data_IF_536931071879
#
_entry.id   IF_536931071879
#
_cell.length_a   1.000
_cell.length_b   1.000
_cell.length_c   1.000
_cell.angle_alpha   90.00
_cell.angle_beta   90.00
_cell.angle_gamma   90.00
#
_symmetry.space_group_name_H-M   'P 1'
#
loop_
_entity.id
_entity.type
_entity.pdbx_description
1 polymer ?
#
# COMPACT_ATOMS: atom_id res chain seq x y z
N UNK A 1 9.64 -8.93 -20.54
CA UNK A 1 9.75 -7.40 -20.10
C UNK A 1 8.94 -7.08 -18.82
N UNK A 2 9.07 -7.86 -17.78
CA UNK A 2 10.79 -8.25 -16.93
C UNK A 2 11.14 -6.76 -16.39
N UNK A 3 11.18 -6.42 -15.44
CA UNK A 3 12.27 -5.72 -14.47
C UNK A 3 12.16 -4.04 -14.58
N UNK A 4 11.17 -3.85 -13.27
CA UNK A 4 11.34 -2.24 -12.83
C UNK A 4 10.67 -2.31 -11.62
N UNK A 5 11.27 -3.22 -10.61
CA UNK A 5 10.65 -3.23 -9.22
C UNK A 5 12.43 -3.24 -8.99
N UNK A 6 13.50 -2.52 -8.30
CA UNK A 6 14.38 -2.29 -8.05
C UNK A 6 14.28 -1.63 -6.53
N UNK A 7 15.05 -2.59 -5.38
CA UNK A 7 14.88 -2.50 -4.26
C UNK A 7 15.05 -1.12 -3.86
N UNK A 8 14.30 -0.42 -3.21
CA UNK A 8 14.06 0.36 -2.07
C UNK A 8 14.74 -0.01 -0.28
N UNK A 9 16.08 -0.37 -0.28
CA UNK A 9 16.57 -0.34 0.62
C UNK A 9 15.95 0.88 1.86
N UNK A 10 15.42 0.66 2.85
CA UNK A 10 15.01 1.24 4.18
C UNK A 10 16.17 1.27 4.81
N UNK A 11 16.61 2.75 4.87
CA UNK A 11 17.85 3.16 5.84
C UNK A 11 16.45 3.85 6.93
N UNK A 12 16.62 3.39 7.97
CA UNK A 12 16.99 3.63 9.12
C UNK A 12 16.95 5.41 9.43
N UNK A 13 16.04 6.12 9.72
CA UNK A 13 16.74 7.61 10.22
C UNK A 13 16.41 7.66 11.63
N UNK A 14 17.68 7.99 12.54
CA UNK A 14 17.54 8.25 13.71
C UNK A 14 17.57 9.85 14.27
N UNK A 15 15.69 9.97 14.88
CA UNK A 15 15.61 11.54 15.12
C UNK A 15 16.31 11.78 16.34
N UNK A 16 17.11 13.06 16.27
CA UNK A 16 18.53 13.81 16.77
C UNK A 16 18.00 14.72 16.67
N UNK A 17 17.89 15.95 17.69
CA UNK A 17 17.27 17.12 18.42
C UNK A 17 18.26 18.24 18.13
N UNK A 18 18.41 18.93 17.57
CA UNK A 18 18.73 20.76 18.43
C UNK A 18 20.41 20.56 18.04
N UNK A 19 20.57 21.68 17.60
CA UNK A 19 21.26 22.78 17.76
C UNK A 19 21.65 23.92 16.48
N UNK A 20 21.84 25.16 16.71
CA UNK A 20 22.90 25.83 15.75
C UNK A 20 22.21 26.61 14.83
N UNK A 21 22.07 28.35 15.09
CA UNK A 21 22.07 29.20 14.59
C UNK A 21 22.75 29.57 13.47
N UNK A 22 22.34 30.31 12.20
CA UNK A 22 23.31 31.11 11.65
C UNK A 22 23.21 30.05 10.36
N UNK A 23 22.78 30.17 9.58
CA UNK A 23 22.61 30.22 7.70
C UNK A 23 22.48 31.33 7.26
N UNK A 24 23.59 32.50 6.97
CA UNK A 24 23.65 33.40 6.51
C UNK A 24 23.16 32.80 5.01
N UNK A 25 21.65 33.15 5.22
CA UNK A 25 20.90 33.01 2.99
C UNK A 25 21.71 34.59 2.71
N UNK A 26 22.80 34.52 1.85
CA UNK A 26 23.12 35.08 0.87
C UNK A 26 21.77 35.63 0.01
N UNK A 27 20.88 36.31 -0.07
CA UNK A 27 19.65 36.42 -0.80
C UNK A 27 20.36 36.58 -1.85
N UNK A 28 20.12 36.45 -3.32
CA UNK A 28 20.89 36.46 -4.33
C UNK A 28 19.80 37.39 -5.01
N UNK A 29 18.66 38.02 -4.37
CA UNK A 29 18.05 39.14 -4.95
C UNK A 29 18.78 40.85 -4.55
N UNK A 30 19.81 40.71 -4.19
CA UNK A 30 20.22 42.01 -3.16
C UNK A 30 21.63 42.53 -4.57
N UNK A 31 21.40 41.78 -5.26
CA UNK A 31 22.41 41.58 -6.27
C UNK A 31 22.05 42.87 -7.28
N UNK A 32 21.14 43.31 -7.65
CA UNK A 32 20.38 44.24 -8.02
C UNK A 32 19.69 45.17 -7.89
N UNK A 33 20.50 46.08 -6.70
CA UNK A 33 19.76 47.59 -6.33
C UNK A 33 21.05 48.58 -6.59
N UNK A 34 21.63 48.71 -7.63
CA UNK A 34 22.51 49.65 -8.16
C UNK A 34 22.39 49.72 -9.34
N UNK A 35 20.82 49.98 -10.11
CA UNK A 35 20.78 50.64 -11.18
C UNK A 35 21.27 52.05 -11.23
N UNK A 36 21.66 52.63 -11.36
CA UNK A 36 21.72 54.26 -11.56
C UNK A 36 21.07 55.09 -12.70
N UNK A 37 20.23 55.59 -12.57
CA UNK A 37 19.58 56.28 -13.36
C UNK A 37 20.07 56.68 -14.59
N UNK A 38 20.42 55.96 -16.17
CA UNK A 38 20.30 56.05 -16.80
C UNK A 38 19.69 57.13 -17.33
N UNK A 39 19.97 58.56 -17.79
CA UNK A 39 19.73 59.42 -18.02
C UNK A 39 18.66 58.83 -19.78
N UNK A 40 17.49 59.12 -19.88
CA UNK A 40 16.76 59.05 -21.06
C UNK A 40 17.13 59.87 -22.28
N UNK A 41 18.11 59.01 -22.95
CA UNK A 41 18.42 59.48 -23.96
C UNK A 41 17.19 59.19 -25.23
N UNK A 42 16.23 60.03 -25.49
CA UNK A 42 15.10 59.71 -26.85
C UNK A 42 15.94 60.12 -27.99
N UNK A 43 16.90 58.85 -28.16
CA UNK A 43 17.21 58.82 -30.00
C UNK A 43 15.68 58.04 -30.17
N UNK A 44 15.32 59.31 -31.34
CA UNK A 44 14.16 58.51 -31.95
C UNK A 44 14.88 57.89 -33.01
N UNK A 45 15.61 56.72 -32.58
CA UNK A 45 16.12 55.53 -33.54
C UNK A 45 15.41 55.49 -34.85
N UNK A 46 15.19 55.96 -35.88
CA UNK A 46 14.63 55.66 -37.19
C UNK A 46 15.18 54.06 -37.48
N UNK A 47 14.54 53.62 -36.76
CA UNK A 47 14.63 51.66 -36.29
C UNK A 47 14.57 51.11 -37.75
N UNK A 48 15.41 50.50 -38.75
CA UNK A 48 15.79 50.33 -40.32
C UNK A 48 14.16 49.41 -40.05
N UNK A 49 13.52 48.91 -41.76
CA UNK A 49 12.16 48.38 -41.04
C UNK A 49 12.53 46.67 -41.26
N UNK A 50 13.93 46.43 -41.58
CA UNK A 50 14.75 45.41 -41.57
C UNK A 50 14.75 45.12 -39.70
N UNK A 51 15.27 45.60 -39.09
CA UNK A 51 15.68 45.99 -37.62
C UNK A 51 14.16 45.83 -37.01
N UNK A 52 13.12 46.31 -37.07
CA UNK A 52 12.01 46.17 -36.82
C UNK A 52 11.27 44.62 -37.12
N UNK A 53 11.42 44.39 -38.32
CA UNK A 53 11.29 42.62 -38.51
C UNK A 53 11.87 41.99 -38.11
N UNK A 54 12.90 41.90 -37.97
CA UNK A 54 13.79 41.23 -36.99
C UNK A 54 13.93 40.39 -35.69
N UNK A 55 13.37 42.08 -34.79
CA UNK A 55 12.49 42.08 -33.65
C UNK A 55 11.30 41.23 -33.50
N UNK A 56 10.25 41.83 -34.12
CA UNK A 56 9.04 41.11 -34.31
C UNK A 56 9.04 39.45 -34.44
N UNK A 57 10.13 38.96 -35.31
CA UNK A 57 10.14 37.47 -35.58
C UNK A 57 10.91 36.61 -34.36
N UNK A 58 11.82 37.57 -33.43
CA UNK A 58 12.51 37.33 -32.31
C UNK A 58 11.45 37.01 -31.17
N UNK A 59 10.39 38.12 -31.31
CA UNK A 59 9.68 38.07 -30.47
C UNK A 59 8.28 36.61 -30.78
N UNK A 60 8.17 36.49 -31.50
CA UNK A 60 7.24 35.78 -32.14
C UNK A 60 7.44 34.10 -31.74
N UNK A 61 8.86 33.76 -32.22
CA UNK A 61 9.50 32.71 -31.65
C UNK A 61 9.74 32.14 -30.50
N UNK A 62 9.89 33.46 -29.24
CA UNK A 62 9.61 33.92 -27.92
C UNK A 62 8.45 33.31 -27.47
N UNK A 63 7.64 33.86 -28.01
CA UNK A 63 6.00 33.33 -27.55
C UNK A 63 5.17 32.24 -27.94
N UNK A 64 6.11 31.58 -28.88
CA UNK A 64 5.64 30.07 -28.99
C UNK A 64 6.63 29.51 -28.32
N UNK A 65 7.87 29.67 -27.53
CA UNK A 65 8.47 29.05 -27.02
C UNK A 65 7.96 28.97 -25.31
N UNK A 66 7.36 29.87 -25.41
CA UNK A 66 6.64 30.12 -24.14
C UNK A 66 5.29 29.53 -24.45
N UNK A 67 4.80 29.59 -24.91
CA UNK A 67 3.34 28.62 -25.07
C UNK A 67 3.56 27.15 -25.12
N UNK A 68 4.57 26.57 -25.49
CA UNK A 68 5.05 25.01 -25.47
C UNK A 68 5.25 25.07 -24.13
N UNK A 69 5.81 25.79 -23.40
CA UNK A 69 6.41 25.85 -21.89
C UNK A 69 4.93 25.71 -20.94
N UNK A 70 3.86 26.61 -21.53
CA UNK A 70 2.99 26.45 -20.73
C UNK A 70 1.74 25.40 -20.91
N UNK A 71 1.71 25.23 -22.29
CA UNK A 71 1.50 23.57 -22.50
C UNK A 71 1.86 22.74 -21.91
N UNK A 72 3.22 22.91 -21.79
CA UNK A 72 3.98 20.87 -21.07
C UNK A 72 3.73 21.46 -19.56
N UNK A 73 3.43 22.34 -18.96
CA UNK A 73 3.09 22.66 -17.56
C UNK A 73 2.18 22.44 -17.10
N UNK A 74 1.18 22.34 -17.93
CA UNK A 74 -0.36 21.92 -17.98
C UNK A 74 -0.54 20.84 -18.04
N UNK A 75 -0.10 19.93 -18.95
CA UNK A 75 -0.07 18.53 -19.03
C UNK A 75 0.07 17.80 -17.75
N UNK A 76 1.65 18.78 -17.40
CA UNK A 76 2.01 17.92 -16.11
C UNK A 76 1.02 18.00 -15.09
N UNK A 77 0.64 19.34 -14.76
CA UNK A 77 -0.59 19.17 -13.55
C UNK A 77 -1.76 18.31 -14.07
N UNK A 78 -2.57 18.33 -15.45
CA UNK A 78 -3.15 17.09 -15.40
C UNK A 78 -2.93 15.81 -14.95
N UNK A 79 -1.66 15.27 -15.00
CA UNK A 79 -1.08 13.60 -15.16
C UNK A 79 -1.12 13.64 -13.79
N UNK A 80 -0.09 15.30 -13.11
CA UNK A 80 -0.01 14.39 -11.35
C UNK A 80 -1.56 14.67 -10.91
N UNK A 81 -2.43 15.57 -11.41
CA UNK A 81 -4.12 15.30 -10.75
C UNK A 81 -4.32 14.18 -10.86
N UNK A 82 -4.34 13.15 -12.12
CA UNK A 82 -4.63 11.83 -12.35
C UNK A 82 -4.24 11.11 -11.42
N UNK A 83 -2.96 10.92 -11.42
CA UNK A 83 -2.07 9.59 -10.81
C UNK A 83 -2.54 10.30 -9.27
N UNK A 84 -2.75 11.53 -8.59
CA UNK A 84 -3.33 11.30 -7.20
C UNK A 84 -4.51 10.60 -7.65
N UNK A 85 -5.70 11.23 -7.88
CA UNK A 85 -7.02 10.69 -8.05
C UNK A 85 -7.05 8.97 -8.08
N UNK A 86 -6.15 8.61 -9.28
CA UNK A 86 -6.25 6.78 -9.14
C UNK A 86 -5.50 6.20 -7.85
N UNK A 87 -4.61 7.03 -7.39
CA UNK A 87 -4.24 6.35 -6.04
C UNK A 87 -5.10 6.33 -4.92
N UNK A 88 -5.56 7.34 -5.21
CA UNK A 88 -6.80 7.39 -3.37
C UNK A 88 -8.28 6.30 -3.61
N UNK A 89 -8.43 6.30 -5.38
CA UNK A 89 -9.07 5.17 -5.80
C UNK A 89 -8.67 3.82 -4.84
N UNK A 90 -7.41 3.38 -5.47
CA UNK A 90 -6.75 2.55 -5.48
C UNK A 90 -6.47 2.48 -3.35
N UNK A 91 -6.29 3.11 -2.93
CA UNK A 91 -6.15 3.03 -1.44
C UNK A 91 -7.47 3.27 -0.81
N UNK A 92 -8.57 3.59 -1.51
CA UNK A 92 -10.27 2.88 -0.99
C UNK A 92 -10.57 1.95 -1.04
N UNK A 93 -10.26 1.26 -2.50
CA UNK A 93 -10.60 0.19 -3.06
C UNK A 93 -9.84 -1.43 -1.74
N UNK A 94 -8.60 -0.78 -1.36
CA UNK A 94 -7.25 -1.92 -0.51
C UNK A 94 -7.74 -1.35 1.06
N UNK A 95 -8.49 -0.91 1.29
CA UNK A 95 -9.34 -0.58 2.39
C UNK A 95 -10.54 -0.98 2.91
N UNK A 96 -11.29 -0.92 1.54
CA UNK A 96 -12.74 -1.84 1.66
C UNK A 96 -12.48 -3.23 1.29
N UNK A 97 -11.43 -3.73 0.98
CA UNK A 97 -10.60 -5.12 0.77
C UNK A 97 -10.46 -5.66 1.98
N UNK A 98 -9.68 -5.21 2.63
CA UNK A 98 -8.79 -5.43 3.83
C UNK A 98 -9.99 -5.42 4.78
N UNK A 99 -10.64 -4.51 4.75
CA UNK A 99 -12.11 -4.54 6.22
C UNK A 99 -13.13 -5.62 5.81
N UNK A 100 -13.14 -6.30 4.57
CA UNK A 100 -14.34 -7.33 4.32
C UNK A 100 -13.48 -8.61 4.42
N UNK A 101 -12.09 -8.33 4.66
CA UNK A 101 -11.22 -9.60 4.88
C UNK A 101 -11.16 -9.59 6.38
N UNK A 102 -11.47 -8.84 7.11
CA UNK A 102 -11.40 -8.53 8.69
C UNK A 102 -12.77 -9.04 8.96
N UNK A 103 -13.69 -8.72 8.52
CA UNK A 103 -14.59 -9.33 8.88
C UNK A 103 -15.17 -10.76 8.62
N UNK A 104 -14.77 -10.99 7.74
CA UNK A 104 -14.89 -12.67 7.38
C UNK A 104 -13.95 -13.59 7.85
N UNK A 105 -12.77 -12.84 8.58
CA UNK A 105 -11.87 -13.98 9.07
C UNK A 105 -12.60 -14.37 11.11
N UNK A 106 -13.10 -12.81 11.35
CA UNK A 106 -13.83 -12.24 12.62
C UNK A 106 -15.01 -13.36 12.43
N UNK A 107 -15.85 -13.91 11.55
CA UNK A 107 -17.23 -14.58 11.05
C UNK A 107 -16.53 -15.85 11.66
N UNK A 108 -15.50 -16.30 10.11
CA UNK A 108 -15.17 -17.71 10.54
C UNK A 108 -14.65 -17.98 11.91
N UNK A 109 -13.52 -17.09 12.56
CA UNK A 109 -13.42 -17.36 14.05
C UNK A 109 -14.60 -17.81 14.99
N UNK A 110 -15.31 -16.36 14.83
CA UNK A 110 -16.64 -17.22 15.92
C UNK A 110 -17.03 -18.23 15.69
N UNK A 111 -17.41 -18.94 14.31
CA UNK A 111 -18.14 -20.26 14.15
C UNK A 111 -17.22 -20.79 14.12
N UNK A 112 -16.14 -21.27 14.46
CA UNK A 112 -15.02 -21.81 15.14
C UNK A 112 -14.57 -21.94 16.39
N UNK A 113 -14.99 -20.97 17.15
CA UNK A 113 -15.30 -20.83 18.41
C UNK A 113 -16.41 -21.54 18.68
N UNK A 114 -17.76 -21.12 18.35
CA UNK A 114 -19.11 -21.78 18.48
C UNK A 114 -18.88 -23.31 18.46
N UNK A 115 -18.50 -24.17 17.54
CA UNK A 115 -18.22 -25.42 17.13
C UNK A 115 -17.54 -26.18 18.35
N UNK A 116 -16.48 -25.21 18.74
CA UNK A 116 -15.40 -25.65 19.83
C UNK A 116 -16.12 -25.85 21.08
N UNK A 117 -16.99 -24.78 21.36
CA UNK A 117 -17.76 -24.72 22.64
C UNK A 117 -19.01 -25.80 22.47
N UNK A 118 -19.39 -25.95 21.66
CA UNK A 118 -20.50 -27.36 21.08
C UNK A 118 -20.18 -28.24 21.41
N UNK A 119 -19.03 -29.09 20.83
CA UNK A 119 -18.15 -29.87 21.15
C UNK A 119 -18.08 -30.17 22.69
N UNK A 120 -17.63 -29.20 23.45
CA UNK A 120 -16.89 -29.13 24.37
C UNK A 120 -18.21 -29.45 25.44
N UNK A 121 -19.48 -28.70 25.04
CA UNK A 121 -20.59 -29.16 25.68
C UNK A 121 -21.19 -30.44 25.36
N UNK A 122 -20.70 -31.02 24.05
CA UNK A 122 -21.23 -32.35 24.34
C UNK A 122 -20.66 -33.63 24.90
N UNK A 123 -18.90 -33.21 24.72
CA UNK A 123 -18.05 -34.27 25.39
C UNK A 123 -18.25 -33.97 27.25
N UNK A 124 -18.99 -32.68 27.98
CA UNK A 124 -19.01 -33.30 29.08
C UNK A 124 -20.02 -33.30 29.51
N UNK A 125 -21.95 -33.45 28.81
CA UNK A 125 -22.99 -34.27 29.19
C UNK A 125 -22.98 -35.45 28.38
N UNK A 126 -21.80 -36.28 27.78
CA UNK A 126 -21.48 -37.00 27.27
C UNK A 126 -20.66 -38.02 28.98
N UNK A 127 -22.35 -39.27 29.27
CA UNK A 127 -21.77 -39.58 30.31
C UNK A 127 -20.91 -41.04 29.86
N UNK A 128 -20.87 -41.36 29.02
CA UNK A 128 -20.64 -42.40 28.33
C UNK A 128 -19.08 -42.25 28.18
N UNK A 129 -18.15 -42.98 28.83
CA UNK A 129 -16.68 -43.05 28.70
C UNK A 129 -16.25 -43.47 27.34
N UNK A 130 -16.64 -44.51 27.01
CA UNK A 130 -16.48 -45.28 25.98
C UNK A 130 -17.20 -45.01 24.68
N UNK A 131 -18.15 -43.69 24.46
CA UNK A 131 -18.11 -43.43 23.46
C UNK A 131 -17.40 -41.98 23.14
N UNK A 132 -16.40 -41.23 23.86
CA UNK A 132 -15.34 -40.37 24.11
C UNK A 132 -14.30 -41.52 23.77
N UNK A 133 -14.07 -42.23 24.23
CA UNK A 133 -12.94 -43.65 24.06
C UNK A 133 -12.91 -43.51 22.28
N UNK A 134 -13.95 -43.70 22.01
CA UNK A 134 -15.04 -44.30 20.47
C UNK A 134 -14.37 -43.12 19.57
N UNK A 135 -14.71 -41.80 19.97
CA UNK A 135 -14.78 -40.55 19.00
C UNK A 135 -12.81 -40.13 19.14
N UNK A 136 -12.49 -40.48 20.37
CA UNK A 136 -10.47 -40.04 20.49
C UNK A 136 -9.64 -41.16 19.76
N UNK A 137 -10.35 -41.97 19.30
CA UNK A 137 -9.43 -43.26 18.09
C UNK A 137 -9.20 -42.94 17.02
N UNK A 138 -8.20 -42.49 16.55
CA UNK A 138 -8.00 -42.72 14.79
C UNK A 138 -9.24 -43.95 14.08
N UNK A 139 -10.42 -44.04 13.79
CA UNK A 139 -10.91 -44.70 12.89
C UNK A 139 -10.45 -45.48 11.57
N UNK A 140 -9.49 -44.77 10.73
CA UNK A 140 -9.47 -44.85 9.42
C UNK A 140 -8.11 -45.70 9.69
N UNK A 141 -8.06 -46.58 8.56
CA UNK A 141 -6.39 -46.95 8.15
C UNK A 141 -5.63 -46.32 7.76
N UNK A 142 -4.38 -45.63 8.40
CA UNK A 142 -3.37 -45.01 7.83
C UNK A 142 -3.27 -43.86 9.16
N UNK A 143 -4.61 -43.30 9.55
CA UNK A 143 -4.74 -42.11 10.40
C UNK A 143 -3.70 -42.36 11.85
N UNK A 144 -3.36 -43.46 12.22
CA UNK A 144 -2.69 -43.49 13.27
C UNK A 144 -1.25 -43.05 12.96
N UNK A 145 -0.56 -42.63 13.63
CA UNK A 145 1.02 -41.93 13.58
C UNK A 145 1.42 -42.95 13.81
N UNK A 146 1.39 -44.16 14.51
CA UNK A 146 2.50 -44.81 15.25
C UNK A 146 2.65 -46.29 14.69
N UNK A 147 3.92 -46.65 14.70
CA UNK A 147 4.37 -48.07 13.88
C UNK A 147 3.46 -49.57 13.85
N UNK A 148 2.89 -49.65 14.83
CA UNK A 148 2.40 -51.41 15.69
C UNK A 148 0.85 -50.90 14.72
N UNK A 149 0.89 -51.70 14.72
CA UNK A 149 -0.88 -52.29 14.43
C UNK A 149 -1.98 -52.66 14.97
N UNK A 150 -2.21 -51.24 15.17
CA UNK A 150 -3.63 -51.01 16.33
C UNK A 150 -5.34 -51.24 15.98
N UNK A 151 -5.20 -52.24 14.92
CA UNK A 151 -6.51 -52.83 14.18
C UNK A 151 -7.46 -53.63 15.31
N UNK A 152 -6.96 -54.06 15.69
CA UNK A 152 -7.56 -55.43 16.99
C UNK A 152 -8.11 -55.11 17.87
N UNK A 153 -6.86 -53.51 18.66
CA UNK A 153 -7.60 -52.71 19.87
C UNK A 153 -8.43 -51.73 18.94
N UNK A 154 -8.29 -51.22 18.35
CA UNK A 154 -9.58 -50.48 17.62
C UNK A 154 -10.88 -51.02 17.44
N UNK A 155 -10.88 -52.31 16.91
CA UNK A 155 -12.03 -53.78 16.71
C UNK A 155 -12.58 -53.22 18.44
N UNK A 156 -11.74 -53.67 19.51
CA UNK A 156 -12.26 -53.94 20.64
C UNK A 156 -12.84 -53.03 21.22
N UNK A 157 -12.50 -51.60 21.56
CA UNK A 157 -12.99 -50.91 21.64
C UNK A 157 -14.57 -50.21 21.00
N UNK A 158 -14.72 -50.72 19.52
CA UNK A 158 -15.85 -50.51 19.12
C UNK A 158 -16.68 -51.57 19.36
N UNK A 159 -16.67 -52.77 19.74
CA UNK A 159 -17.27 -53.48 20.15
C UNK A 159 -17.61 -53.39 21.68
N UNK A 160 -16.73 -52.69 22.60
CA UNK A 160 -17.33 -52.28 23.87
C UNK A 160 -17.63 -51.30 24.27
N UNK A 161 -17.73 -50.09 22.80
CA UNK A 161 -19.16 -49.29 22.87
C UNK A 161 -20.29 -49.83 22.31
N UNK A 162 -20.37 -50.55 21.87
CA UNK A 162 -21.90 -51.33 21.14
C UNK A 162 -22.52 -52.55 22.18
N UNK A 163 -21.73 -52.99 23.06
CA UNK A 163 -22.26 -53.63 24.25
C UNK A 163 -22.94 -52.68 25.54
N UNK A 164 -22.57 -51.78 25.36
CA UNK A 164 -22.67 -50.60 26.72
C UNK A 164 -24.05 -49.84 26.21
N UNK A 165 -24.10 -49.54 24.92
CA UNK A 165 -25.82 -48.83 24.49
C UNK A 165 -26.23 -49.63 23.61
N UNK A 166 -26.46 -51.25 24.02
CA UNK A 166 -27.61 -52.09 24.29
C UNK A 166 -28.16 -52.32 25.54
#
# INVERSE_FOLDING_TARGET
MDDFFEDIQTHDVPNGQQSGFQEQQYTAFDAFENETPTQGNIFNAYVSTEQKLRKDKLRLIDDERLAQIREKDQQERLLKSQKKSKAQEYLSEFKKQQEADIVQKRSQNKQKQDIWLENIKIHTQNKNSWEQIASNIALKDGEYPGQKDVTKMRQAILNKRSDLTK
#
